data_IF_769612087458
#
_entry.id   IF_769612087458
#
_cell.length_a   1.000
_cell.length_b   1.000
_cell.length_c   1.000
_cell.angle_alpha   90.00
_cell.angle_beta   90.00
_cell.angle_gamma   90.00
#
_symmetry.space_group_name_H-M   'P 1'
#
loop_
_entity.id
_entity.type
_entity.pdbx_description
1 polymer ?
#
# COMPACT_ATOMS: atom_id res chain seq x y z
N UNK A 1 23.49 -1.93 -2.00
CA UNK A 1 23.65 -2.61 -3.75
C UNK A 1 23.51 -1.87 -4.74
N UNK A 2 22.79 -0.56 -4.99
CA UNK A 2 22.15 0.59 -5.76
C UNK A 2 23.89 1.47 -6.36
N UNK A 3 24.75 1.70 -5.00
CA UNK A 3 25.76 2.74 -5.25
C UNK A 3 26.70 1.58 -5.34
N UNK A 4 26.85 0.23 -5.63
CA UNK A 4 27.72 -0.56 -6.22
C UNK A 4 27.27 -0.13 -7.68
N UNK A 5 26.41 -0.53 -8.31
CA UNK A 5 25.79 0.15 -9.48
C UNK A 5 26.04 0.86 -10.53
N UNK A 6 26.31 2.25 -9.40
CA UNK A 6 26.52 3.67 -10.11
C UNK A 6 27.69 3.83 -10.21
N UNK A 7 28.60 3.35 -9.34
CA UNK A 7 30.23 3.70 -9.27
C UNK A 7 31.33 2.79 -10.08
N UNK A 8 30.40 1.59 -10.85
CA UNK A 8 31.67 0.77 -12.05
C UNK A 8 31.09 1.70 -13.13
N UNK A 9 30.70 2.86 -13.61
CA UNK A 9 30.12 3.68 -14.53
C UNK A 9 31.59 4.01 -15.55
N UNK A 10 31.18 2.96 -16.80
CA UNK A 10 31.76 3.47 -18.10
C UNK A 10 30.62 3.77 -18.20
N UNK A 11 30.20 4.86 -19.13
CA UNK A 11 28.96 5.68 -19.25
C UNK A 11 28.69 4.97 -20.43
N UNK A 12 27.55 3.91 -20.14
CA UNK A 12 27.70 2.69 -21.55
C UNK A 12 26.19 3.53 -21.93
N UNK A 13 26.43 4.20 -23.64
CA UNK A 13 24.91 4.77 -24.12
C UNK A 13 23.96 3.47 -24.46
N UNK A 14 23.51 4.47 -23.63
CA UNK A 14 21.40 2.97 -24.01
C UNK A 14 21.09 3.89 -25.44
N UNK A 15 21.04 2.78 -25.91
CA UNK A 15 20.22 3.08 -27.18
C UNK A 15 19.01 4.15 -27.22
N UNK A 16 18.40 5.15 -27.93
CA UNK A 16 17.36 5.92 -27.99
C UNK A 16 16.22 4.55 -27.35
N UNK A 17 15.68 3.35 -28.51
CA UNK A 17 15.07 2.69 -28.18
C UNK A 17 14.33 2.62 -26.89
N UNK A 18 15.08 1.90 -25.87
CA UNK A 18 15.29 2.01 -24.77
C UNK A 18 14.67 3.10 -23.34
N UNK A 19 14.48 4.54 -23.74
CA UNK A 19 13.67 5.20 -23.02
C UNK A 19 12.16 5.24 -23.69
N UNK A 20 11.59 3.94 -24.67
CA UNK A 20 10.39 4.21 -24.81
C UNK A 20 9.87 2.52 -23.35
N UNK A 21 10.30 1.82 -22.89
CA UNK A 21 10.29 0.95 -21.99
C UNK A 21 9.09 1.32 -20.57
N UNK A 22 9.40 2.74 -20.22
CA UNK A 22 8.36 3.02 -19.03
C UNK A 22 7.08 3.59 -20.14
N UNK A 23 6.96 3.86 -20.94
CA UNK A 23 6.05 4.05 -21.92
C UNK A 23 5.54 3.21 -22.35
N UNK A 24 5.61 1.71 -23.35
CA UNK A 24 4.92 1.23 -23.53
C UNK A 24 3.52 0.26 -22.72
N UNK A 25 3.82 -0.05 -21.33
CA UNK A 25 2.82 0.15 -20.58
C UNK A 25 1.89 0.82 -20.61
N UNK A 26 1.74 1.86 -20.10
CA UNK A 26 1.14 3.22 -20.39
C UNK A 26 0.48 3.02 -21.24
N UNK A 27 1.07 3.16 -22.82
CA UNK A 27 0.30 3.37 -23.79
C UNK A 27 -0.64 2.12 -24.28
N UNK A 28 -0.28 0.71 -23.87
CA UNK A 28 -0.83 -0.84 -23.58
C UNK A 28 -2.06 -0.32 -22.45
N UNK A 29 -2.20 0.25 -21.38
CA UNK A 29 -3.65 0.09 -20.84
C UNK A 29 -4.34 1.36 -20.82
N UNK A 30 -3.74 2.53 -21.68
CA UNK A 30 -4.43 3.98 -22.01
C UNK A 30 -5.41 3.58 -23.43
N UNK A 31 -4.42 2.71 -24.32
CA UNK A 31 -5.05 3.04 -25.84
C UNK A 31 -6.10 1.92 -25.28
N UNK A 32 -5.24 0.60 -25.31
CA UNK A 32 -5.79 -0.54 -25.99
C UNK A 32 -6.54 -1.23 -24.50
N UNK A 33 -6.68 -0.90 -23.71
CA UNK A 33 -7.09 -1.19 -22.38
C UNK A 33 -6.83 -2.53 -22.00
N UNK A 34 -5.19 -3.00 -22.49
CA UNK A 34 -4.59 -4.32 -22.03
C UNK A 34 -5.14 -4.72 -20.43
N UNK A 35 -4.66 -5.51 -19.84
CA UNK A 35 -4.72 -6.03 -18.38
C UNK A 35 -3.29 -5.12 -17.69
N UNK A 36 -3.10 -4.75 -16.90
CA UNK A 36 -2.64 -3.69 -16.35
C UNK A 36 -1.18 -5.01 -16.34
N UNK A 37 -0.73 -6.46 -15.75
CA UNK A 37 0.15 -7.18 -15.39
C UNK A 37 0.25 -7.32 -17.12
N UNK A 38 -0.31 -7.86 -17.75
CA UNK A 38 0.22 -7.94 -19.31
C UNK A 38 0.86 -6.89 -20.00
N UNK A 39 0.67 -5.77 -19.43
CA UNK A 39 1.17 -4.42 -20.42
C UNK A 39 2.32 -4.66 -19.69
N UNK A 40 2.63 -4.32 -18.65
CA UNK A 40 4.11 -4.54 -17.75
C UNK A 40 4.98 -5.70 -18.06
N UNK A 41 4.14 -6.96 -18.47
CA UNK A 41 5.47 -7.43 -18.81
C UNK A 41 6.02 -7.46 -20.28
N UNK A 42 5.09 -7.12 -21.16
CA UNK A 42 5.19 -6.30 -22.73
C UNK A 42 6.46 -5.29 -22.36
N UNK A 43 6.05 -4.22 -21.32
CA UNK A 43 7.20 -3.36 -21.22
C UNK A 43 8.34 -4.03 -20.53
N UNK A 44 8.41 -4.92 -20.24
CA UNK A 44 9.70 -5.46 -19.25
C UNK A 44 10.52 -6.12 -20.95
N UNK A 45 9.56 -7.20 -21.56
CA UNK A 45 10.01 -7.74 -22.84
C UNK A 45 10.56 -6.51 -23.64
N UNK A 46 9.86 -6.09 -23.64
CA UNK A 46 10.13 -4.89 -24.78
C UNK A 46 11.72 -4.25 -24.67
N UNK A 47 11.52 -3.51 -23.25
CA UNK A 47 12.77 -3.26 -22.51
C UNK A 47 14.39 -3.95 -22.33
N UNK A 48 13.83 -5.60 -22.48
CA UNK A 48 15.25 -6.41 -22.75
C UNK A 48 15.23 -6.67 -23.95
N UNK A 49 14.33 -6.74 -24.84
CA UNK A 49 14.87 -6.76 -26.41
C UNK A 49 15.34 -5.54 -26.99
N UNK A 50 15.12 -4.16 -26.63
CA UNK A 50 16.01 -2.61 -26.67
C UNK A 50 17.15 -2.65 -25.97
N UNK A 51 17.64 -3.20 -25.24
CA UNK A 51 18.89 -3.13 -23.64
C UNK A 51 19.23 -4.62 -24.50
N UNK A 52 19.28 -5.15 -25.71
CA UNK A 52 19.87 -6.94 -25.88
C UNK A 52 21.42 -6.48 -25.78
N UNK A 53 22.57 -7.40 -25.28
CA UNK A 53 23.76 -7.29 -25.26
C UNK A 53 24.02 -8.70 -24.87
N UNK A 54 25.40 -9.01 -25.34
CA UNK A 54 25.75 -10.42 -24.72
C UNK A 54 26.23 -10.51 -23.39
N UNK A 55 25.51 -11.40 -22.67
CA UNK A 55 25.78 -11.48 -20.87
C UNK A 55 24.37 -10.57 -20.46
N UNK A 56 23.07 -10.17 -21.60
CA UNK A 56 22.21 -9.20 -21.27
C UNK A 56 20.73 -10.44 -20.40
N UNK A 57 21.52 -11.85 -20.13
CA UNK A 57 20.36 -12.64 -20.05
C UNK A 57 20.33 -13.09 -18.22
N UNK A 58 22.26 -13.32 -18.45
CA UNK A 58 22.40 -13.19 -17.48
C UNK A 58 22.24 -12.15 -15.93
N UNK A 59 22.41 -10.83 -16.52
CA UNK A 59 21.61 -9.34 -16.22
C UNK A 59 19.92 -9.69 -15.77
N UNK A 60 19.61 -10.01 -16.51
CA UNK A 60 18.28 -10.26 -16.62
C UNK A 60 17.68 -11.09 -15.14
N UNK A 61 18.17 -12.48 -15.70
CA UNK A 61 18.16 -13.38 -14.41
C UNK A 61 18.72 -12.78 -13.03
N UNK A 62 19.46 -12.04 -12.51
CA UNK A 62 20.03 -11.69 -11.71
C UNK A 62 19.15 -10.44 -10.83
N UNK A 63 18.49 -9.49 -12.24
CA UNK A 63 17.31 -8.46 -11.61
C UNK A 63 16.36 -9.03 -11.17
N UNK A 64 15.89 -10.41 -11.98
CA UNK A 64 14.61 -10.93 -11.54
C UNK A 64 14.40 -11.40 -9.80
N UNK A 65 15.94 -12.12 -9.62
CA UNK A 65 16.00 -12.90 -8.55
C UNK A 65 16.43 -11.79 -7.63
N UNK A 66 16.93 -10.25 -8.00
CA UNK A 66 17.06 -9.22 -6.73
C UNK A 66 15.49 -8.45 -6.69
N UNK A 67 14.95 -8.38 -7.47
CA UNK A 67 13.65 -8.05 -7.56
C UNK A 67 13.28 -8.61 -6.94
N UNK A 68 12.93 -9.67 -6.98
CA UNK A 68 12.01 -11.38 -6.07
C UNK A 68 12.57 -10.77 -4.48
N UNK A 69 13.45 -10.77 -4.31
CA UNK A 69 13.88 -10.57 -2.96
C UNK A 69 14.06 -9.08 -2.45
N UNK A 70 13.54 -8.30 -3.04
CA UNK A 70 13.15 -6.68 -2.50
C UNK A 70 12.16 -7.26 -2.27
N UNK A 71 10.41 -7.87 -3.02
CA UNK A 71 9.55 -7.89 -2.88
C UNK A 71 8.73 -8.70 -2.19
N UNK A 72 9.90 -9.64 -1.73
CA UNK A 72 8.85 -11.11 -0.92
C UNK A 72 8.51 -10.19 0.53
N UNK A 73 9.50 -9.39 1.09
CA UNK A 73 8.70 -8.71 2.41
C UNK A 73 7.09 -8.74 2.54
N UNK A 74 7.34 -7.92 1.80
CA UNK A 74 5.96 -7.24 1.09
C UNK A 74 4.70 -8.48 0.56
N UNK A 75 5.28 -9.38 0.14
CA UNK A 75 4.38 -10.69 -0.38
C UNK A 75 3.95 -11.63 1.10
N UNK A 76 5.53 -11.58 1.63
CA UNK A 76 4.95 -12.18 3.37
C UNK A 76 4.00 -11.51 4.09
N UNK A 77 4.02 -10.34 4.26
CA UNK A 77 3.14 -9.28 4.96
C UNK A 77 1.67 -9.64 4.22
N UNK A 78 1.81 -9.23 2.79
CA UNK A 78 0.54 -9.46 2.61
C UNK A 78 -0.44 -11.28 2.75
N UNK A 79 0.58 -11.77 3.09
CA UNK A 79 0.00 -13.77 3.26
C UNK A 79 -0.58 -13.47 4.34
N UNK A 80 0.44 -12.95 5.62
CA UNK A 80 0.10 -12.50 6.70
C UNK A 80 -1.13 -11.70 7.08
N UNK A 81 -0.99 -10.62 6.60
CA UNK A 81 -2.69 -9.86 6.58
C UNK A 81 -3.74 -10.87 6.21
N UNK A 82 -3.40 -11.71 5.10
CA UNK A 82 -4.74 -12.07 4.65
C UNK A 82 -5.02 -13.59 5.17
N UNK A 83 -4.05 -14.07 6.08
CA UNK A 83 -4.07 -14.93 7.31
C UNK A 83 -5.04 -14.57 8.35
N UNK A 84 -4.58 -13.42 9.25
CA UNK A 84 -5.21 -12.35 10.10
C UNK A 84 -6.69 -12.14 9.69
N UNK A 85 -6.88 -11.81 8.44
CA UNK A 85 -8.19 -11.64 7.96
C UNK A 85 -9.44 -12.74 8.45
N UNK A 86 -8.70 -14.34 7.38
CA UNK A 86 -9.45 -15.04 7.47
C UNK A 86 -9.59 -15.47 9.36
N UNK A 87 -8.46 -15.39 9.89
CA UNK A 87 -8.43 -15.56 11.18
C UNK A 87 -9.76 -14.66 12.04
N UNK A 88 -10.15 -13.61 11.25
CA UNK A 88 -11.08 -12.41 12.58
C UNK A 88 -12.42 -12.66 12.04
N UNK A 89 -12.96 -12.61 10.48
CA UNK A 89 -13.33 -12.49 9.20
C UNK A 89 -13.73 -13.86 9.26
N UNK A 90 -13.13 -15.08 9.00
CA UNK A 90 -13.54 -16.25 8.89
C UNK A 90 -13.45 -16.16 6.93
N UNK A 91 -13.40 -17.39 7.09
CA UNK A 91 -12.69 -18.04 5.24
C UNK A 91 -13.96 -17.45 4.21
N UNK A 92 -15.15 -17.28 4.76
CA UNK A 92 -16.21 -16.70 3.69
C UNK A 92 -16.89 -17.46 2.96
N UNK A 93 -17.59 -17.17 1.72
CA UNK A 93 -18.29 -17.96 0.62
C UNK A 93 -18.90 -19.27 1.42
N UNK A 94 -18.78 -20.67 0.99
CA UNK A 94 -19.30 -21.00 1.49
C UNK A 94 -19.61 -22.01 2.74
N UNK A 95 -18.86 -21.54 3.25
CA UNK A 95 -18.41 -21.62 4.93
C UNK A 95 -19.15 -20.79 5.67
N UNK A 96 -19.42 -20.02 5.43
CA UNK A 96 -20.94 -18.99 5.73
C UNK A 96 -21.98 -19.11 5.88
N UNK A 97 -22.02 -19.89 4.58
CA UNK A 97 -23.28 -20.09 3.86
C UNK A 97 -23.97 -21.55 4.48
N UNK A 98 -23.44 -21.88 4.89
CA UNK A 98 -23.81 -23.64 5.56
C UNK A 98 -23.57 -23.24 7.33
N UNK A 99 -22.81 -22.23 7.91
CA UNK A 99 -22.76 -21.72 9.56
C UNK A 99 -23.60 -20.73 9.70
N UNK A 100 -24.76 -20.54 9.88
CA UNK A 100 -25.60 -19.45 9.99
C UNK A 100 -25.08 -18.28 11.47
N UNK A 101 -24.92 -19.30 12.31
CA UNK A 101 -24.40 -18.35 13.10
C UNK A 101 -23.31 -17.86 13.21
N UNK A 102 -22.49 -17.55 12.11
CA UNK A 102 -21.44 -16.75 11.73
C UNK A 102 -19.86 -17.68 12.26
N UNK A 103 -19.09 -16.36 12.51
CA UNK A 103 -17.58 -17.12 12.10
C UNK A 103 -17.39 -16.27 14.01
N UNK A 104 -16.90 -17.36 15.46
CA UNK A 104 -17.07 -17.24 16.36
C UNK A 104 -16.03 -15.85 16.56
N UNK A 105 -15.34 -15.61 16.04
CA UNK A 105 -14.31 -14.05 16.42
C UNK A 105 -14.76 -13.33 15.97
N UNK A 106 -15.49 -12.97 14.71
CA UNK A 106 -16.22 -11.64 14.55
C UNK A 106 -17.03 -11.72 15.15
N UNK A 107 -18.10 -12.64 16.15
CA UNK A 107 -18.56 -12.70 17.01
C UNK A 107 -18.69 -12.03 17.93
N UNK A 108 -17.56 -12.25 18.50
CA UNK A 108 -16.92 -11.85 19.68
C UNK A 108 -16.98 -10.37 19.59
N UNK A 109 -16.11 -9.99 18.66
CA UNK A 109 -15.48 -8.85 18.44
C UNK A 109 -16.66 -7.73 17.75
N UNK A 110 -18.07 -8.06 17.25
CA UNK A 110 -19.02 -7.17 16.82
C UNK A 110 -19.34 -6.39 18.45
N UNK A 111 -19.73 -6.52 19.51
CA UNK A 111 -20.49 -5.66 19.92
C UNK A 111 -19.25 -4.78 20.57
N UNK A 112 -17.97 -5.01 20.70
CA UNK A 112 -16.58 -4.13 21.21
C UNK A 112 -16.40 -3.02 20.31
N UNK A 113 -16.73 -3.58 18.69
CA UNK A 113 -16.49 -2.75 17.65
C UNK A 113 -17.72 -1.89 17.31
N UNK A 114 -18.86 -2.09 17.75
CA UNK A 114 -20.14 -1.16 17.42
C UNK A 114 -20.48 -0.38 18.12
N UNK A 115 -19.70 -0.38 19.51
CA UNK A 115 -19.27 0.63 20.55
C UNK A 115 -18.32 1.89 19.74
N UNK A 116 -17.33 1.46 18.62
CA UNK A 116 -16.24 2.21 18.66
C UNK A 116 -16.69 2.95 17.31
N UNK A 117 -17.76 2.30 16.54
CA UNK A 117 -18.21 2.48 15.02
C UNK A 117 -18.38 3.65 15.38
N UNK A 118 -18.06 4.86 14.54
CA UNK A 118 -19.22 6.39 14.38
C UNK A 118 -20.45 6.03 13.97
N UNK A 119 -21.72 6.41 14.44
CA UNK A 119 -22.78 6.94 13.92
C UNK A 119 -23.36 7.56 12.88
N UNK A 120 -22.39 9.15 12.94
CA UNK A 120 -22.53 9.96 12.43
C UNK A 120 -20.74 10.59 11.27
N UNK A 121 -21.11 11.24 10.64
CA UNK A 121 -19.83 12.48 10.00
C UNK A 121 -19.29 12.93 11.13
N UNK A 122 -19.84 13.65 12.35
CA UNK A 122 -18.69 14.43 13.24
C UNK A 122 -18.16 13.41 14.34
N UNK A 123 -18.65 12.44 14.74
CA UNK A 123 -17.79 11.56 15.82
C UNK A 123 -17.02 10.70 14.87
N UNK A 124 -16.95 10.18 13.71
CA UNK A 124 -16.04 9.75 12.20
C UNK A 124 -14.63 10.99 12.18
N UNK A 125 -14.80 11.92 11.98
CA UNK A 125 -13.95 12.93 11.75
C UNK A 125 -13.06 12.98 13.08
N UNK A 126 -13.48 12.83 14.15
CA UNK A 126 -13.43 13.00 15.51
C UNK A 126 -12.60 11.86 16.13
N UNK A 127 -13.28 10.50 15.99
CA UNK A 127 -12.49 9.86 16.11
C UNK A 127 -11.40 8.97 15.09
N UNK A 128 -11.39 9.16 13.96
CA UNK A 128 -10.04 8.81 12.83
C UNK A 128 -9.51 9.95 12.74
N UNK A 129 -9.73 11.40 13.16
CA UNK A 129 -9.17 12.62 13.22
C UNK A 129 -8.26 12.50 14.08
N UNK A 130 -8.19 12.08 15.60
CA UNK A 130 -7.56 11.89 16.46
C UNK A 130 -6.34 10.62 16.53
N UNK A 131 -7.19 9.61 15.52
CA UNK A 131 -6.61 8.53 15.76
C UNK A 131 -5.76 8.16 14.57
N UNK A 132 -5.46 9.36 13.40
CA UNK A 132 -4.69 9.43 12.27
C UNK A 132 -3.09 8.91 12.56
N UNK A 133 -2.33 9.42 13.33
CA UNK A 133 -1.40 9.43 13.41
C UNK A 133 -0.93 7.32 14.42
N UNK A 134 -2.03 6.76 14.50
CA UNK A 134 -2.17 5.76 14.81
C UNK A 134 -1.24 4.88 13.42
N UNK A 135 -1.82 5.52 12.22
CA UNK A 135 -1.05 4.87 11.18
C UNK A 135 0.44 4.43 10.46
N UNK A 136 0.88 5.45 11.63
CA UNK A 136 2.64 5.18 11.96
C UNK A 136 2.86 4.24 12.82
N UNK A 137 4.27 3.32 11.81
CA UNK A 137 4.85 2.51 12.10
C UNK A 137 4.23 1.00 12.33
N UNK A 138 3.60 0.95 11.06
CA UNK A 138 2.82 -0.25 10.22
C UNK A 138 1.37 -0.30 11.95
N UNK A 139 1.15 0.68 12.22
CA UNK A 139 0.25 0.67 13.01
C UNK A 139 -1.26 0.51 12.54
N UNK A 140 -2.16 0.33 13.49
CA UNK A 140 -3.79 -0.31 13.76
C UNK A 140 -4.26 0.00 12.18
N UNK A 141 -4.04 1.45 12.06
CA UNK A 141 -4.16 2.45 10.80
C UNK A 141 -3.95 2.22 9.63
N UNK A 142 -2.75 2.12 9.83
CA UNK A 142 -1.82 1.53 8.26
C UNK A 142 -2.52 0.44 7.71
N UNK A 143 -2.30 0.96 6.39
CA UNK A 143 -3.30 -0.25 5.15
C UNK A 143 -2.46 -1.06 5.08
N UNK A 144 -1.14 -0.92 4.84
CA UNK A 144 0.23 -2.06 4.52
C UNK A 144 0.74 -2.69 6.07
N UNK A 145 -0.09 -2.03 7.01
CA UNK A 145 0.21 -3.05 8.53
C UNK A 145 -1.65 -3.81 9.36
N UNK A 146 -1.86 -3.32 10.10
CA UNK A 146 -3.15 -3.77 10.84
C UNK A 146 -3.87 -3.02 10.50
N UNK A 147 -4.13 -1.87 9.62
CA UNK A 147 -4.88 -1.33 9.23
C UNK A 147 -6.44 -1.98 8.30
N UNK A 148 -5.91 -2.42 7.45
CA UNK A 148 -6.23 -3.35 6.54
C UNK A 148 -7.38 -4.81 7.06
N UNK A 149 -6.75 -4.61 8.31
CA UNK A 149 -7.45 -6.02 9.33
C UNK A 149 -8.94 -5.43 10.09
N UNK A 150 -8.63 -3.73 10.36
CA UNK A 150 -9.52 -3.18 10.74
C UNK A 150 -10.55 -2.33 10.15
N UNK A 151 -10.19 -2.25 8.65
CA UNK A 151 -10.77 -2.18 7.76
C UNK A 151 -12.37 -3.01 7.28
N UNK A 152 -11.61 -4.41 7.58
CA UNK A 152 -12.84 -5.46 7.45
C UNK A 152 -13.97 -5.66 8.53
N UNK A 153 -13.29 -5.29 9.92
CA UNK A 153 -13.86 -5.12 11.00
C UNK A 153 -14.89 -3.73 10.68
N UNK A 154 -14.96 -2.95 10.64
CA UNK A 154 -15.25 -1.45 10.72
C UNK A 154 -16.64 -2.14 9.10
N UNK A 155 -16.20 -2.42 8.14
CA UNK A 155 -16.95 -3.35 7.28
C UNK A 155 -18.13 -4.29 8.01
N UNK A 156 -17.54 -4.87 8.54
CA UNK A 156 -18.56 -6.19 9.04
C UNK A 156 -19.21 -5.55 10.09
N UNK A 157 -18.65 -4.68 11.43
CA UNK A 157 -20.18 -3.61 12.03
C UNK A 157 -20.62 -2.74 11.28
N UNK A 158 -20.52 -2.85 10.06
CA UNK A 158 -22.01 -2.17 9.49
C UNK A 158 -21.52 -0.67 9.19
N UNK A 159 -20.34 -0.31 9.37
CA UNK A 159 -19.96 0.75 8.35
C UNK A 159 -19.96 0.67 6.92
N UNK A 160 -20.38 1.91 5.97
CA UNK A 160 -20.53 2.15 4.91
C UNK A 160 -19.21 1.55 4.15
N UNK A 161 -18.75 0.84 3.27
CA UNK A 161 -17.57 0.42 2.29
C UNK A 161 -17.21 1.93 1.87
N UNK A 162 -17.66 2.97 1.10
CA UNK A 162 -17.26 4.31 0.93
C UNK A 162 -16.58 4.73 2.18
N UNK A 163 -16.72 5.04 3.25
CA UNK A 163 -16.68 5.44 4.56
C UNK A 163 -15.46 4.89 4.75
N UNK A 164 -15.62 3.76 5.16
CA UNK A 164 -14.01 2.91 5.39
C UNK A 164 -12.99 3.19 4.41
N UNK A 165 -13.13 3.37 3.05
CA UNK A 165 -12.27 3.59 1.56
C UNK A 165 -11.70 4.78 2.19
N UNK A 166 -12.74 5.51 2.60
CA UNK A 166 -12.23 7.31 2.81
C UNK A 166 -11.32 7.60 4.29
N UNK A 167 -11.49 6.65 5.17
CA UNK A 167 -11.02 6.44 6.31
C UNK A 167 -9.41 6.13 5.44
N UNK A 168 -9.12 5.02 4.89
CA UNK A 168 -7.96 4.31 4.51
C UNK A 168 -7.17 5.53 3.55
N UNK A 169 -7.72 5.97 3.26
CA UNK A 169 -7.18 6.89 1.79
C UNK A 169 -6.66 8.43 2.72
N UNK A 170 -7.61 8.78 3.96
CA UNK A 170 -7.39 9.90 4.45
C UNK A 170 -6.00 9.43 5.19
N UNK A 171 -5.93 9.13 5.60
CA UNK A 171 -5.12 8.36 6.75
C UNK A 171 -3.89 7.71 6.19
N UNK A 172 -4.20 7.41 5.36
CA UNK A 172 -2.95 7.01 4.24
C UNK A 172 -1.48 7.91 3.64
N UNK A 173 -2.22 9.20 3.66
CA UNK A 173 -1.48 10.38 4.05
C UNK A 173 -0.49 10.57 4.70
N UNK A 174 -1.13 10.44 5.84
CA UNK A 174 0.25 10.17 7.11
C UNK A 174 0.84 8.64 7.13
N UNK A 175 0.61 7.52 6.64
CA UNK A 175 1.30 6.99 6.46
C UNK A 175 2.27 6.82 5.08
N UNK A 176 2.07 7.22 3.86
CA UNK A 176 2.47 7.49 2.96
C UNK A 176 3.68 8.26 3.07
N UNK A 177 3.22 9.20 3.48
CA UNK A 177 4.68 10.55 4.06
C UNK A 177 4.94 10.71 4.92
N UNK A 178 4.62 10.23 6.28
CA UNK A 178 5.24 10.30 7.57
C UNK A 178 5.69 9.29 7.91
N UNK A 179 5.37 8.02 7.71
CA UNK A 179 5.81 6.64 8.20
C UNK A 179 7.49 6.66 8.14
N UNK A 180 7.72 6.34 9.37
CA UNK A 180 9.88 6.14 9.11
C UNK A 180 10.00 5.33 8.80
N UNK A 181 8.93 4.09 8.60
CA UNK A 181 9.28 2.32 8.42
C UNK A 181 8.97 2.08 6.87
N UNK A 182 8.45 3.44 6.19
CA UNK A 182 8.53 3.01 4.54
C UNK A 182 9.46 3.25 4.03
N UNK A 183 9.83 2.33 2.99
CA UNK A 183 11.12 2.54 2.77
C UNK A 183 11.57 3.53 1.36
N UNK A 184 10.57 3.88 1.19
CA UNK A 184 11.29 5.67 0.64
C UNK A 184 11.87 6.60 1.27
N UNK A 185 10.70 6.82 2.45
CA UNK A 185 11.24 7.57 3.53
C UNK A 185 12.74 7.27 4.40
N UNK A 186 12.75 5.86 4.30
CA UNK A 186 14.51 5.56 4.93
C UNK A 186 15.55 5.65 3.75
N UNK A 187 15.10 6.05 2.55
CA UNK A 187 16.15 5.65 1.23
C UNK A 187 16.21 6.99 1.04
N UNK A 188 15.16 7.98 0.91
CA UNK A 188 15.47 9.61 1.29
C UNK A 188 16.07 9.82 2.18
N UNK A 189 15.64 9.89 3.44
CA UNK A 189 16.61 10.17 4.45
C UNK A 189 17.65 9.73 4.45
N UNK A 190 18.34 8.49 3.93
CA UNK A 190 19.96 8.28 4.05
C UNK A 190 20.75 8.93 2.55
N UNK A 191 19.89 9.22 1.58
CA UNK A 191 20.62 10.00 0.60
C UNK A 191 20.72 10.98 0.57
N UNK A 192 19.84 12.31 1.79
CA UNK A 192 20.04 13.52 2.05
C UNK A 192 20.81 13.33 3.40
N UNK A 193 21.20 12.17 3.59
CA UNK A 193 22.01 12.22 5.54
C UNK A 193 21.33 12.80 6.23
N UNK A 194 20.26 12.77 6.48
CA UNK A 194 18.95 13.00 7.87
C UNK A 194 18.82 11.77 8.41
N UNK A 195 17.95 12.42 9.86
CA UNK A 195 17.77 10.74 10.27
C UNK A 195 16.27 11.11 10.06
N UNK A 196 15.83 9.66 9.72
CA UNK A 196 14.77 8.70 9.04
C UNK A 196 13.29 10.05 10.16
N UNK A 197 13.50 9.94 11.31
CA UNK A 197 12.64 10.62 12.84
C UNK A 197 12.36 12.13 12.37
N UNK A 198 13.54 12.60 11.67
CA UNK A 198 13.54 14.19 11.47
C UNK A 198 12.82 14.26 10.40
N UNK A 199 12.83 13.48 8.83
CA UNK A 199 11.58 13.83 8.40
C UNK A 199 9.75 13.53 8.95
N UNK A 200 9.71 12.26 9.84
CA UNK A 200 8.53 11.99 10.19
C UNK A 200 7.85 13.41 11.38
N UNK A 201 8.97 14.46 12.00
CA UNK A 201 8.54 15.19 12.97
C UNK A 201 8.39 16.47 12.14
N UNK A 202 8.78 16.73 10.89
CA UNK A 202 8.59 17.92 9.95
C UNK A 202 7.80 17.65 9.11
N UNK A 203 6.97 16.44 8.70
CA UNK A 203 6.14 15.96 7.69
C UNK A 203 4.46 15.99 8.46
N UNK A 204 4.75 14.84 9.69
CA UNK A 204 3.24 15.02 10.31
C UNK A 204 2.63 15.55 10.45
N UNK A 205 2.53 16.72 10.84
CA UNK A 205 1.32 18.16 11.07
C UNK A 205 1.17 18.21 9.68
N UNK A 206 1.31 18.40 8.49
CA UNK A 206 1.32 18.40 7.45
C UNK A 206 0.39 17.21 6.95
N UNK A 207 0.65 16.27 6.83
CA UNK A 207 -0.03 14.99 6.39
C UNK A 207 -0.98 14.36 7.68
N UNK A 208 -1.09 15.25 8.48
CA UNK A 208 -1.85 14.77 9.70
C UNK A 208 -3.44 16.02 9.48
N UNK A 209 -2.56 17.06 9.27
CA UNK A 209 -4.32 18.14 8.66
C UNK A 209 -4.82 17.31 7.29
N UNK A 210 -3.82 17.13 6.47
CA UNK A 210 -4.28 16.72 5.46
C UNK A 210 -5.38 15.06 5.50
N UNK A 211 -4.94 14.56 6.40
CA UNK A 211 -5.78 13.58 6.65
C UNK A 211 -7.10 13.84 7.86
N UNK A 212 -7.69 14.62 8.09
CA UNK A 212 -8.64 15.61 9.07
C UNK A 212 -9.43 16.19 7.82
N UNK A 213 -9.00 16.85 6.56
CA UNK A 213 -9.36 17.25 5.61
C UNK A 213 -10.06 16.06 4.94
N UNK A 214 -9.33 14.98 4.51
CA UNK A 214 -9.67 13.90 3.34
C UNK A 214 -11.31 13.34 4.41
N UNK A 215 -10.94 13.36 6.05
CA UNK A 215 -11.85 13.06 6.48
C UNK A 215 -13.23 13.57 6.70
N UNK A 216 -13.08 14.74 6.70
CA UNK A 216 -13.95 15.85 6.55
C UNK A 216 -14.75 15.57 5.28
N UNK A 217 -14.06 15.39 3.74
CA UNK A 217 -14.22 15.38 2.41
C UNK A 217 -15.59 13.93 2.21
N UNK A 218 -14.68 12.73 3.09
CA UNK A 218 -15.27 11.54 3.48
C UNK A 218 -16.75 11.59 4.06
N UNK A 219 -16.46 12.56 5.24
CA UNK A 219 -17.91 12.45 5.98
C UNK A 219 -18.85 13.04 5.28
N UNK A 220 -18.85 14.40 4.42
CA UNK A 220 -19.54 14.70 3.68
C UNK A 220 -20.22 13.95 2.28
N UNK A 221 -19.32 12.95 2.33
CA UNK A 221 -19.68 12.26 1.32
C UNK A 221 -20.57 11.13 1.26
N UNK A 222 -20.32 10.35 2.29
CA UNK A 222 -20.60 8.83 2.71
C UNK A 222 -21.71 8.80 4.18
N UNK A 223 -21.81 9.80 4.91
CA UNK A 223 -22.23 10.23 6.01
C UNK A 223 -23.63 11.51 6.01
#
# INVERSE_FOLDING_TARGET
VFQRFIRNNRSETVGWTAYFTPIIPLFLILIFNVNFIAAFICGLVYGFIATFRKGSLNIFVQSVLEGGAVVMPAIVLMLGIGMLLNAIIGPGGAWNAANPDGWPVLNLLKPVMAQIVPENGFSYILLFGFAAPFALYRGPLNVWGMGYGLAAIFLASGMPAAAVMGLMLAVGQVQGISDPTNTHNVWLANEMQQDVQKVLWNTLPYTWILAVLGLVAAALMFY
#
